data_IF_768820477098
#
_entry.id   IF_768820477098
#
_cell.length_a   1.000
_cell.length_b   1.000
_cell.length_c   1.000
_cell.angle_alpha   90.00
_cell.angle_beta   90.00
_cell.angle_gamma   90.00
#
_symmetry.space_group_name_H-M   'P 1'
#
loop_
_entity.id
_entity.type
_entity.pdbx_description
1 polymer ?
#
# COMPACT_ATOMS: atom_id res chain seq x y z
N UNK A 1 9.30 -22.50 6.86
CA UNK A 1 9.15 -21.47 7.78
C UNK A 1 10.31 -20.53 7.16
N UNK A 2 11.34 -20.30 7.17
CA UNK A 2 12.14 -19.43 6.58
C UNK A 2 11.95 -18.63 5.59
N UNK A 3 11.60 -19.40 4.42
CA UNK A 3 11.21 -18.92 3.29
C UNK A 3 9.79 -17.72 3.43
N UNK A 4 8.84 -18.34 4.18
CA UNK A 4 7.81 -17.46 4.52
C UNK A 4 8.27 -16.20 4.93
N UNK A 5 9.15 -16.03 6.11
CA UNK A 5 9.34 -14.81 6.51
C UNK A 5 10.27 -14.04 5.98
N UNK A 6 11.12 -14.50 5.23
CA UNK A 6 11.83 -13.57 3.95
C UNK A 6 10.90 -12.95 3.30
N UNK A 7 9.82 -13.96 2.23
CA UNK A 7 9.25 -13.61 1.14
C UNK A 7 8.15 -12.39 1.60
N UNK A 8 7.94 -12.52 3.31
CA UNK A 8 6.66 -11.30 3.95
C UNK A 8 7.94 -10.25 3.83
N UNK A 9 9.34 -10.71 4.92
CA UNK A 9 9.71 -9.33 4.73
C UNK A 9 10.11 -8.44 3.50
N UNK A 10 10.57 -8.92 2.76
CA UNK A 10 11.11 -8.88 1.24
C UNK A 10 10.18 -8.05 0.59
N UNK A 11 9.02 -8.44 0.55
CA UNK A 11 7.80 -8.40 -0.56
C UNK A 11 6.72 -7.04 0.65
N UNK A 12 7.17 -6.75 1.76
CA UNK A 12 6.56 -5.65 2.51
C UNK A 12 7.86 -4.79 2.61
N UNK A 13 9.09 -4.75 2.21
CA UNK A 13 9.97 -3.68 2.50
C UNK A 13 10.05 -2.94 0.88
N UNK A 14 9.63 -3.86 -0.38
CA UNK A 14 9.17 -3.27 -1.68
C UNK A 14 8.18 -2.83 -1.38
N UNK A 15 6.69 -3.05 -0.71
CA UNK A 15 5.74 -1.76 -0.57
C UNK A 15 6.07 -0.93 0.37
N UNK A 16 6.75 -1.02 1.06
CA UNK A 16 7.17 0.55 1.94
C UNK A 16 7.96 1.95 0.78
N UNK A 17 8.93 1.05 -0.15
CA UNK A 17 9.79 1.65 -1.11
C UNK A 17 8.57 2.40 -2.15
N UNK A 18 7.51 1.54 -2.59
CA UNK A 18 7.01 1.85 -3.33
C UNK A 18 6.22 3.46 -2.62
N UNK A 19 5.46 2.55 -1.67
CA UNK A 19 4.82 3.84 -0.93
C UNK A 19 5.62 5.54 -0.34
N UNK A 20 6.96 5.02 -0.07
CA UNK A 20 7.46 6.46 0.10
C UNK A 20 7.59 7.18 -1.13
N UNK A 21 7.79 6.54 -2.67
CA UNK A 21 7.93 7.21 -3.76
C UNK A 21 6.23 7.96 -3.79
N UNK A 22 5.38 7.17 -3.85
CA UNK A 22 4.05 7.80 -3.99
C UNK A 22 3.78 8.59 -3.17
N UNK A 23 4.50 8.90 -1.53
CA UNK A 23 4.77 10.23 -0.62
C UNK A 23 4.88 11.58 -1.30
N UNK A 24 6.34 10.80 -1.70
CA UNK A 24 7.22 12.07 -1.86
C UNK A 24 6.74 12.94 -3.26
N UNK A 25 6.11 12.10 -4.20
CA UNK A 25 5.92 12.63 -5.39
C UNK A 25 4.38 13.39 -5.02
N UNK A 26 3.52 12.38 -4.67
CA UNK A 26 1.98 12.98 -4.33
C UNK A 26 2.60 14.25 -2.94
N UNK A 27 2.98 14.23 -2.24
CA UNK A 27 4.01 15.56 -1.21
C UNK A 27 4.25 16.86 -2.13
N UNK A 28 5.08 16.57 -2.88
CA UNK A 28 5.37 17.67 -3.77
C UNK A 28 4.37 18.56 -4.23
N UNK A 29 3.35 17.47 -5.31
CA UNK A 29 2.65 17.86 -5.78
C UNK A 29 1.31 18.88 -4.89
N UNK A 30 1.13 18.39 -3.92
CA UNK A 30 -0.06 19.22 -2.98
C UNK A 30 1.05 19.99 -2.44
N UNK A 31 2.26 20.54 -2.36
CA UNK A 31 2.89 21.20 -2.05
C UNK A 31 2.67 22.72 -3.13
N UNK A 32 2.78 22.05 -3.97
CA UNK A 32 2.59 22.74 -5.31
C UNK A 32 1.37 23.51 -5.40
N UNK A 33 0.54 22.70 -5.44
CA UNK A 33 -1.28 22.92 -5.19
C UNK A 33 -1.69 23.88 -3.61
N UNK A 34 -0.60 23.61 -3.04
CA UNK A 34 -1.43 24.81 -1.86
C UNK A 34 -0.37 26.27 -1.84
N UNK A 35 0.92 26.44 -2.83
CA UNK A 35 1.38 27.95 -3.14
C UNK A 35 0.72 28.26 -4.13
N UNK A 36 -0.04 28.19 -5.13
CA UNK A 36 -0.42 28.28 -6.71
C UNK A 36 -2.25 27.95 -6.19
N UNK A 37 -2.70 29.25 -5.49
CA UNK A 37 -3.81 29.22 -5.17
C UNK A 37 -4.93 30.01 -6.74
N UNK A 38 -4.80 29.90 -7.98
CA UNK A 38 -4.69 31.01 -9.19
C UNK A 38 -4.82 29.82 -10.19
N UNK A 39 -4.60 28.86 -10.79
CA UNK A 39 -4.77 27.90 -11.51
C UNK A 39 -5.95 27.43 -11.85
N UNK A 40 -7.27 27.60 -12.74
CA UNK A 40 -7.98 27.09 -12.86
C UNK A 40 -8.07 25.66 -14.25
N UNK A 41 -8.58 24.78 -14.05
CA UNK A 41 -9.99 23.95 -13.21
C UNK A 41 -8.84 22.88 -12.78
N UNK A 42 -8.21 23.09 -11.75
CA UNK A 42 -7.51 21.63 -10.98
C UNK A 42 -8.86 20.96 -10.03
N UNK A 43 -10.11 21.25 -10.66
CA UNK A 43 -10.86 20.73 -9.96
C UNK A 43 -10.80 19.25 -9.85
N UNK A 44 -10.48 18.81 -8.52
CA UNK A 44 -10.55 16.75 -8.10
C UNK A 44 -9.34 16.73 -8.52
N UNK A 45 -8.26 16.95 -9.53
CA UNK A 45 -6.70 16.40 -9.52
C UNK A 45 -5.91 16.43 -7.78
N UNK A 46 -5.85 17.43 -7.36
CA UNK A 46 -5.74 17.89 -6.14
C UNK A 46 -6.05 16.87 -5.57
N UNK A 47 -7.76 16.72 -5.06
CA UNK A 47 -7.79 15.45 -4.33
C UNK A 47 -7.71 14.90 -4.44
N UNK A 48 -7.19 13.82 -5.71
CA UNK A 48 -7.13 12.59 -5.93
C UNK A 48 -5.43 12.20 -5.31
N UNK A 49 -4.54 13.10 -5.85
CA UNK A 49 -2.87 13.20 -5.16
C UNK A 49 -3.54 13.31 -3.91
N UNK A 50 -3.95 14.33 -3.11
CA UNK A 50 -3.94 13.93 -1.38
C UNK A 50 -4.48 12.41 -1.20
N UNK A 51 -5.51 12.64 -1.99
CA UNK A 51 -6.12 11.24 -1.56
C UNK A 51 -4.99 9.62 -1.55
N UNK A 52 -3.73 9.92 -2.84
CA UNK A 52 -2.41 8.80 -2.62
C UNK A 52 -1.32 9.06 -2.05
N UNK A 53 -1.81 10.12 -1.30
CA UNK A 53 -0.54 11.26 -0.33
C UNK A 53 -1.24 10.07 0.96
N UNK A 54 -2.38 10.24 1.03
CA UNK A 54 -3.20 9.66 2.25
C UNK A 54 -3.30 7.96 2.13
N UNK A 55 -3.23 7.58 1.63
CA UNK A 55 -2.36 5.85 0.50
C UNK A 55 -1.37 5.46 0.98
N UNK A 56 -0.82 6.25 0.65
CA UNK A 56 0.87 5.94 0.68
C UNK A 56 0.99 5.90 2.05
N UNK A 57 0.44 7.24 3.08
CA UNK A 57 1.18 7.33 4.42
C UNK A 57 0.48 6.22 5.08
N UNK A 58 -0.81 5.56 4.68
CA UNK A 58 -1.20 4.51 5.63
C UNK A 58 -0.64 3.32 5.29
N UNK A 59 -0.34 3.14 3.85
CA UNK A 59 0.57 2.02 4.15
C UNK A 59 1.41 1.56 4.59
N UNK A 60 2.41 2.87 3.98
CA UNK A 60 4.19 3.12 5.28
C UNK A 60 3.70 2.62 6.32
N UNK A 61 2.70 3.59 7.29
CA UNK A 61 2.46 2.93 8.85
C UNK A 61 2.56 1.58 9.26
N UNK A 62 1.63 0.93 8.08
CA UNK A 62 0.79 -0.27 8.26
C UNK A 62 1.82 -1.08 8.38
N UNK A 63 2.94 -1.43 6.95
CA UNK A 63 3.54 -1.98 6.31
C UNK A 63 4.57 -2.22 7.71
N UNK A 64 5.14 -1.27 8.19
CA UNK A 64 6.03 -0.75 9.22
C UNK A 64 5.37 -1.60 10.50
N UNK A 65 4.12 -1.30 10.96
CA UNK A 65 3.47 -1.45 11.69
C UNK A 65 3.74 -3.19 11.87
N UNK A 66 3.40 -4.02 10.59
CA UNK A 66 3.26 -5.17 10.36
C UNK A 66 4.94 -5.56 10.59
N UNK A 67 6.18 -5.22 10.10
CA UNK A 67 7.33 -6.06 9.95
C UNK A 67 7.71 -5.88 11.33
N UNK A 68 7.45 -4.78 12.19
CA UNK A 68 8.02 -4.63 13.73
C UNK A 68 7.14 -5.31 14.74
N UNK A 69 5.94 -5.71 14.27
CA UNK A 69 4.52 -6.14 14.73
C UNK A 69 4.95 -7.34 15.26
N UNK A 70 5.15 -7.72 14.03
CA UNK A 70 5.75 -9.16 13.99
C UNK A 70 7.12 -9.77 14.86
N UNK A 71 7.62 -8.80 14.94
CA UNK A 71 9.26 -8.88 15.58
C UNK A 71 8.85 -9.11 17.47
N UNK A 72 7.95 -8.50 17.67
CA UNK A 72 7.96 -8.01 19.02
C UNK A 72 6.68 -8.62 19.74
N UNK A 73 5.54 -9.34 18.81
CA UNK A 73 4.79 -9.73 19.52
C UNK A 73 3.66 -10.64 18.56
N UNK A 74 4.51 -11.63 18.41
CA UNK A 74 3.94 -12.43 16.92
C UNK A 74 2.68 -13.32 16.88
N UNK A 75 1.97 -13.40 18.31
CA UNK A 75 0.88 -14.23 18.82
C UNK A 75 -0.51 -13.24 19.07
N UNK A 76 -0.62 -12.05 19.02
CA UNK A 76 -1.29 -11.10 18.64
C UNK A 76 -2.26 -11.20 17.79
N UNK A 77 -3.16 -11.28 17.81
CA UNK A 77 -4.76 -11.47 16.23
C UNK A 77 -4.62 -10.43 15.43
N UNK A 78 -4.12 -9.56 15.97
CA UNK A 78 -3.96 -8.12 15.02
C UNK A 78 -2.82 -9.07 13.63
N UNK A 79 -1.70 -9.42 14.17
CA UNK A 79 -0.83 -9.79 13.37
C UNK A 79 -0.76 -11.37 12.64
N UNK A 80 -2.25 -11.83 12.96
CA UNK A 80 -3.03 -12.82 12.43
C UNK A 80 -2.84 -12.84 10.95
N UNK A 81 -3.18 -14.07 10.60
CA UNK A 81 -2.92 -13.92 8.65
C UNK A 81 -4.56 -13.15 8.62
N UNK A 82 -5.53 -13.63 9.25
CA UNK A 82 -6.83 -12.42 8.87
C UNK A 82 -6.54 -11.03 9.27
N UNK A 83 -5.56 -10.96 10.31
CA UNK A 83 -5.45 -9.43 10.07
C UNK A 83 -4.80 -8.92 9.39
N UNK A 84 -3.87 -9.37 9.03
CA UNK A 84 -2.90 -8.92 7.43
C UNK A 84 -3.99 -8.70 6.28
N UNK A 85 -4.42 -9.70 6.26
CA UNK A 85 -5.73 -10.02 5.17
C UNK A 85 -6.80 -8.48 4.76
N UNK A 86 -7.15 -8.58 5.83
CA UNK A 86 -8.31 -7.40 5.96
C UNK A 86 -7.72 -5.82 5.60
N UNK A 87 -6.61 -5.54 6.09
CA UNK A 87 -5.71 -4.50 5.75
C UNK A 87 -5.37 -4.23 4.96
N UNK A 88 -4.90 -5.58 3.81
CA UNK A 88 -4.23 -5.69 2.86
C UNK A 88 -5.50 -5.51 1.82
N UNK A 89 -6.86 -5.60 1.94
CA UNK A 89 -7.89 -5.89 1.08
C UNK A 89 -8.37 -4.75 1.07
N UNK A 90 -8.04 -3.92 2.46
CA UNK A 90 -8.66 -2.41 2.32
C UNK A 90 -7.49 -1.58 1.36
N UNK A 91 -6.63 -1.49 1.71
CA UNK A 91 -5.27 -0.99 1.52
C UNK A 91 -5.35 -1.15 -0.26
N UNK A 92 -5.77 -2.09 -0.84
CA UNK A 92 -5.72 -2.39 -2.46
C UNK A 92 -6.68 -1.77 -2.61
N UNK A 93 -8.20 -2.15 -2.46
CA UNK A 93 -9.15 -1.13 -2.68
C UNK A 93 -8.75 0.29 -2.85
N UNK A 94 -8.20 0.71 -2.15
CA UNK A 94 -7.39 2.39 -1.95
C UNK A 94 -6.82 2.51 -2.96
N UNK A 95 -5.81 2.21 -3.32
CA UNK A 95 -4.76 2.03 -4.11
C UNK A 95 -5.45 1.94 -5.55
N UNK A 96 -6.02 0.86 -5.64
CA UNK A 96 -6.83 0.84 -7.21
C UNK A 96 -7.93 1.86 -7.42
N UNK A 97 -8.66 2.37 -6.15
CA UNK A 97 -9.23 2.91 -7.10
C UNK A 97 -9.31 4.54 -6.83
N UNK A 98 -7.35 4.98 -6.24
CA UNK A 98 -6.80 5.73 -6.46
C UNK A 98 -6.08 6.03 -7.85
N UNK A 99 -5.45 4.91 -8.05
CA UNK A 99 -4.93 4.73 -9.34
C UNK A 99 -5.63 4.83 -10.61
N UNK A 100 -7.06 4.53 -10.71
CA UNK A 100 -7.71 4.21 -11.80
C UNK A 100 -8.37 6.21 -11.44
N UNK A 101 -8.78 6.57 -10.55
CA UNK A 101 -9.15 7.29 -10.51
C UNK A 101 -8.00 9.01 -11.34
N UNK A 102 -6.90 8.90 -11.24
CA UNK A 102 -6.00 9.46 -11.28
C UNK A 102 -5.86 9.44 -12.74
N UNK A 103 -5.49 8.04 -12.93
CA UNK A 103 -5.34 7.76 -14.58
C UNK A 103 -6.30 8.23 -15.55
N UNK A 104 -7.52 8.47 -14.89
CA UNK A 104 -8.77 8.62 -16.16
C UNK A 104 -8.50 10.08 -16.00
N UNK A 105 -8.27 11.08 -15.54
CA UNK A 105 -8.47 12.39 -15.59
C UNK A 105 -6.74 13.17 -16.25
N UNK A 106 -5.96 12.30 -15.72
CA UNK A 106 -4.43 12.38 -17.02
C UNK A 106 -4.64 12.06 -18.02
N UNK A 107 -5.57 11.76 -18.53
CA UNK A 107 -5.32 10.82 -20.00
C UNK A 107 -6.24 11.74 -20.59
N UNK A 108 -7.53 12.40 -20.21
CA UNK A 108 -8.18 13.41 -20.80
C UNK A 108 -7.76 14.25 -20.73
N UNK A 109 -7.03 15.26 -20.57
CA UNK A 109 -6.42 16.50 -20.39
C UNK A 109 -4.82 16.56 -20.10
N UNK A 110 -4.37 17.64 -20.33
CA UNK A 110 -2.95 18.18 -20.11
C UNK A 110 -2.77 18.95 -18.80
N UNK A 111 -1.82 19.09 -18.26
CA UNK A 111 -2.09 19.04 -16.94
C UNK A 111 -0.58 20.28 -16.63
N UNK A 112 -0.36 21.20 -16.26
CA UNK A 112 1.25 21.79 -16.13
C UNK A 112 2.48 20.97 -15.74
N UNK A 113 2.04 20.10 -14.70
CA UNK A 113 2.56 18.89 -13.97
C UNK A 113 2.63 17.56 -15.20
N UNK A 114 1.92 17.02 -15.84
CA UNK A 114 1.85 16.01 -16.35
C UNK A 114 2.81 15.15 -16.29
N UNK A 115 4.39 15.31 -16.44
CA UNK A 115 5.34 14.31 -16.05
C UNK A 115 4.75 13.54 -14.81
N UNK A 116 5.27 14.14 -13.53
CA UNK A 116 5.05 14.33 -12.43
C UNK A 116 3.55 13.46 -11.83
N UNK A 117 2.62 13.88 -12.70
CA UNK A 117 1.31 13.14 -12.49
C UNK A 117 1.16 11.47 -12.70
N UNK A 118 1.98 11.15 -14.42
CA UNK A 118 1.71 10.04 -14.98
C UNK A 118 3.09 9.46 -14.23
N UNK A 119 4.10 9.84 -13.70
CA UNK A 119 4.93 9.20 -12.63
C UNK A 119 4.29 8.90 -11.12
N UNK A 120 3.11 9.78 -10.27
CA UNK A 120 2.31 8.92 -9.79
C UNK A 120 1.61 8.09 -9.59
N UNK A 121 0.54 8.02 -11.24
CA UNK A 121 -0.39 7.26 -11.31
C UNK A 121 0.41 5.78 -11.79
N UNK A 122 1.94 5.90 -12.26
CA UNK A 122 2.95 4.86 -12.11
C UNK A 122 3.02 3.91 -10.80
N UNK A 123 3.13 4.45 -9.99
CA UNK A 123 3.71 4.50 -8.73
C UNK A 123 2.70 4.05 -7.78
N UNK A 124 1.19 4.53 -7.38
CA UNK A 124 0.09 3.86 -7.71
C UNK A 124 -0.30 2.83 -8.06
N UNK A 125 -0.29 2.46 -9.40
CA UNK A 125 -0.18 0.44 -10.04
C UNK A 125 0.58 -0.41 -9.62
N UNK A 126 1.94 0.19 -9.57
CA UNK A 126 2.77 -0.78 -8.74
C UNK A 126 2.65 -1.08 -7.55
N UNK A 127 2.22 0.00 -6.17
CA UNK A 127 1.75 -0.46 -5.23
C UNK A 127 0.38 -1.33 -5.24
N UNK A 128 -0.26 -1.22 -6.18
CA UNK A 128 -1.58 -1.80 -6.22
C UNK A 128 -1.12 -3.41 -6.96
N UNK A 129 -0.38 -3.33 -7.40
CA UNK A 129 0.28 -5.12 -8.01
C UNK A 129 1.04 -5.40 -6.96
N UNK A 130 2.12 -4.65 -5.91
CA UNK A 130 2.91 -5.64 -4.73
C UNK A 130 1.88 -5.91 -3.95
N UNK A 131 0.61 -5.00 -3.26
CA UNK A 131 -0.24 -5.11 -2.21
C UNK A 131 -0.95 -6.74 -3.25
N UNK A 132 -1.36 -6.65 -4.28
CA UNK A 132 -2.00 -8.22 -4.30
C UNK A 132 -1.29 -9.21 -4.65
N UNK A 133 0.20 -9.15 -4.97
CA UNK A 133 1.04 -9.94 -4.48
C UNK A 133 0.96 -10.84 -3.16
N UNK A 134 1.20 -9.73 -2.21
CA UNK A 134 1.40 -9.76 -1.04
C UNK A 134 0.14 -10.56 -0.33
N UNK A 135 -1.13 -10.07 -0.49
CA UNK A 135 -2.34 -11.05 -0.39
C UNK A 135 -2.22 -12.31 -0.89
N UNK A 136 -2.00 -12.34 -2.28
CA UNK A 136 -1.32 -13.52 -2.69
C UNK A 136 -0.82 -14.69 -1.56
N UNK A 137 0.75 -14.17 -0.90
CA UNK A 137 1.88 -14.43 -0.45
C UNK A 137 0.81 -15.03 0.82
N UNK A 138 0.08 -14.13 1.59
CA UNK A 138 -0.54 -14.36 2.90
C UNK A 138 -1.53 -14.96 2.44
N UNK A 139 -2.23 -15.66 1.52
CA UNK A 139 -3.54 -16.44 1.78
C UNK A 139 -2.58 -18.22 1.14
N UNK A 140 -1.81 -17.81 0.34
CA UNK A 140 -0.69 -19.35 0.33
C UNK A 140 -0.20 -19.63 1.87
N UNK A 141 0.24 -18.76 2.47
CA UNK A 141 0.39 -18.92 3.91
C UNK A 141 -0.61 -19.80 4.67
N UNK A 142 -2.24 -19.13 4.44
CA UNK A 142 -3.02 -19.20 5.10
C UNK A 142 -3.55 -20.99 4.36
N UNK A 143 -3.67 -21.35 3.50
CA UNK A 143 -4.23 -22.59 3.08
C UNK A 143 -3.39 -23.64 3.19
N UNK A 144 -1.38 -23.35 3.51
CA UNK A 144 -0.71 -24.15 4.40
C UNK A 144 -0.49 -24.89 5.23
N UNK A 145 -1.66 -23.81 6.26
CA UNK A 145 -1.53 -24.62 7.83
C UNK A 145 -2.41 -25.37 8.05
N UNK A 146 -2.49 -26.03 8.92
CA UNK A 146 -4.19 -27.34 9.71
C UNK A 146 -4.27 -26.13 10.47
N UNK A 147 -4.12 -24.87 11.17
CA UNK A 147 -4.75 -24.25 11.78
C UNK A 147 -5.81 -22.83 11.37
N UNK A 148 -5.58 -23.16 10.16
CA UNK A 148 -5.94 -22.12 9.39
C UNK A 148 -5.73 -20.56 9.34
N UNK A 149 -6.63 -19.87 8.96
CA UNK A 149 -6.22 -18.17 9.15
C UNK A 149 -6.29 -17.49 10.70
N UNK A 150 -6.73 -18.10 11.58
CA UNK A 150 -6.03 -17.91 12.67
C UNK A 150 -5.22 -17.80 13.46
N UNK A 151 -4.29 -18.71 12.79
CA UNK A 151 -3.11 -18.55 13.28
C UNK A 151 -2.04 -17.88 12.81
N UNK A 152 -0.78 -17.19 13.85
CA UNK A 152 0.18 -16.51 13.95
C UNK A 152 0.74 -16.41 12.24
N UNK A 153 1.38 -15.28 12.14
CA UNK A 153 1.76 -15.59 10.54
C UNK A 153 3.05 -16.52 10.38
N UNK A 154 3.66 -16.45 10.96
CA UNK A 154 5.29 -16.68 11.71
C UNK A 154 5.54 -17.92 12.82
N UNK A 155 4.63 -18.00 13.74
CA UNK A 155 5.01 -19.03 14.56
C UNK A 155 5.07 -20.36 14.07
N UNK A 156 5.72 -21.00 15.09
CA UNK A 156 6.40 -22.15 15.01
C UNK A 156 4.88 -23.22 15.41
N UNK A 157 5.56 -24.27 14.17
CA UNK A 157 4.02 -25.48 15.35
C UNK A 157 4.15 -26.41 16.10
N UNK A 158 4.77 -25.66 17.38
CA UNK A 158 5.44 -26.48 18.41
C UNK A 158 5.04 -25.67 19.77
N UNK A 159 3.73 -24.68 19.25
CA UNK A 159 3.13 -23.21 20.39
C UNK A 159 1.94 -24.01 20.36
N UNK A 160 1.42 -25.35 20.06
CA UNK A 160 0.16 -25.68 20.57
C UNK A 160 -0.03 -26.85 21.81
#
# INVERSE_FOLDING_TARGET
>A
MAFARISHSALFTLVMIGCLATIITSGILVGEYNVEHEMPPTEGIETRTRYLLFCGIWTFLLSLVSILGLSSSPDHLLFSIAGHLVWLLVTLVLFVSGAAALTAVIRGEHYNHQTRLEILAGFAWADSILIFLAILLILSVGLGRRNGLGGSLLASPSAA
#
